data_IF_863237292392
#
_entry.id   IF_863237292392
#
_cell.length_a   1.000
_cell.length_b   1.000
_cell.length_c   1.000
_cell.angle_alpha   90.00
_cell.angle_beta   90.00
_cell.angle_gamma   90.00
#
_symmetry.space_group_name_H-M   'P 1'
#
loop_
_entity.id
_entity.type
_entity.pdbx_description
1 polymer ?
#
# COMPACT_ATOMS: atom_id res chain seq x y z
N UNK A 1 -3.92 13.41 19.25
CA UNK A 1 -3.74 12.82 17.74
C UNK A 1 -3.57 14.40 17.35
N UNK A 2 -2.30 14.70 17.17
CA UNK A 2 -1.63 15.95 15.99
C UNK A 2 -2.52 15.69 14.58
N UNK A 3 -3.28 16.69 14.10
CA UNK A 3 -3.47 17.05 12.69
C UNK A 3 -2.86 16.93 11.67
N UNK A 4 -3.33 16.44 10.69
CA UNK A 4 -2.57 16.10 9.13
C UNK A 4 -2.40 17.66 8.59
N UNK A 5 -0.40 18.10 8.45
CA UNK A 5 -0.11 19.04 8.21
C UNK A 5 -0.01 19.36 6.72
N UNK A 6 -1.58 20.35 6.18
CA UNK A 6 -1.73 19.92 5.08
C UNK A 6 -1.59 21.84 4.31
N UNK A 7 -0.96 22.49 5.42
CA UNK A 7 -0.69 23.52 4.61
C UNK A 7 0.69 23.93 4.98
N UNK A 8 1.79 25.10 4.21
CA UNK A 8 0.56 26.21 3.26
C UNK A 8 0.49 24.74 1.91
N UNK A 9 -1.08 24.99 1.55
CA UNK A 9 -1.96 24.66 0.24
C UNK A 9 -1.41 25.48 -0.62
N UNK A 10 -0.48 24.72 -2.00
CA UNK A 10 -0.32 25.14 -3.06
C UNK A 10 -1.06 25.89 -4.24
N UNK A 11 -1.23 26.93 -4.89
CA UNK A 11 -2.63 27.33 -5.68
C UNK A 11 -3.14 26.21 -6.43
N UNK A 12 -2.46 25.25 -7.34
CA UNK A 12 -2.55 23.40 -7.99
C UNK A 12 -2.93 22.94 -7.24
N UNK A 13 -4.20 22.35 -7.26
CA UNK A 13 -5.01 21.37 -6.69
C UNK A 13 -4.37 19.97 -7.24
N UNK A 14 -3.87 19.81 -8.73
CA UNK A 14 -2.94 18.84 -8.98
C UNK A 14 -1.60 18.13 -8.11
N UNK A 15 -1.07 19.70 -7.81
CA UNK A 15 0.43 19.74 -6.66
C UNK A 15 0.31 19.20 -5.44
N UNK A 16 -0.88 19.45 -4.96
CA UNK A 16 -1.25 19.13 -3.83
C UNK A 16 -1.86 17.88 -3.25
N UNK A 17 -2.61 17.51 -4.57
CA UNK A 17 -3.37 15.81 -4.47
C UNK A 17 -1.63 14.77 -4.48
N UNK A 18 -1.05 15.35 -5.70
CA UNK A 18 0.99 14.70 -5.91
C UNK A 18 1.23 14.54 -4.06
N UNK A 19 1.22 15.95 -3.59
CA UNK A 19 2.05 15.90 -1.84
C UNK A 19 1.85 14.86 -1.39
N UNK A 20 0.08 14.92 -1.15
CA UNK A 20 -0.66 14.09 -0.05
C UNK A 20 -0.62 12.47 -0.64
N UNK A 21 -0.58 12.08 -1.36
CA UNK A 21 -0.55 10.89 -1.93
C UNK A 21 0.62 10.27 -1.77
N UNK A 22 1.99 11.07 -2.29
CA UNK A 22 3.39 10.79 -2.14
C UNK A 22 3.68 10.56 -0.17
N UNK A 23 3.18 12.02 0.29
CA UNK A 23 3.21 11.67 1.86
C UNK A 23 2.92 10.60 2.12
N UNK A 24 1.33 10.18 1.82
CA UNK A 24 0.89 8.95 2.68
C UNK A 24 2.22 7.77 1.92
N UNK A 25 2.36 7.29 0.93
CA UNK A 25 3.46 6.48 0.40
C UNK A 25 4.53 6.15 1.38
N UNK A 26 5.38 7.81 1.69
CA UNK A 26 6.42 8.10 2.85
C UNK A 26 5.93 7.36 4.01
N UNK A 27 4.94 7.55 4.51
CA UNK A 27 4.33 6.99 5.67
C UNK A 27 4.40 5.20 5.87
N UNK A 28 3.70 4.55 4.03
CA UNK A 28 4.37 3.32 4.05
C UNK A 28 5.12 2.92 3.94
N UNK A 29 6.18 3.49 3.16
CA UNK A 29 7.78 3.02 3.39
C UNK A 29 8.33 3.31 5.03
N UNK A 30 8.00 4.01 5.51
CA UNK A 30 8.52 3.69 7.21
C UNK A 30 7.86 2.45 7.49
N UNK A 31 6.69 2.09 7.57
CA UNK A 31 6.10 1.31 8.02
C UNK A 31 6.56 0.06 7.85
N UNK A 32 6.85 -0.34 6.85
CA UNK A 32 7.80 -1.37 6.14
C UNK A 32 8.90 -1.36 6.82
N UNK A 33 9.79 -0.43 6.75
CA UNK A 33 11.01 0.04 7.57
C UNK A 33 10.84 -0.92 8.80
N UNK A 34 10.23 -0.26 9.29
CA UNK A 34 9.96 -0.08 10.95
C UNK A 34 9.55 -1.66 11.36
N UNK A 35 8.73 -2.76 10.24
CA UNK A 35 8.43 -3.98 10.62
C UNK A 35 9.74 -4.78 10.40
N UNK A 36 10.56 -3.94 9.60
CA UNK A 36 12.07 -4.91 9.59
C UNK A 36 13.16 -4.58 10.20
N UNK A 37 13.28 -3.53 11.13
CA UNK A 37 13.93 -2.89 12.08
C UNK A 37 13.06 -4.03 13.58
N UNK A 38 11.83 -4.11 13.69
CA UNK A 38 11.56 -5.05 14.65
C UNK A 38 11.20 -6.56 14.21
N UNK A 39 11.78 -7.06 13.47
CA UNK A 39 12.47 -8.10 12.77
C UNK A 39 11.95 -8.95 11.79
N UNK A 40 11.12 -8.62 11.30
CA UNK A 40 10.29 -9.06 10.03
C UNK A 40 11.07 -9.02 8.94
N UNK A 41 11.28 -10.18 8.28
CA UNK A 41 11.33 -10.57 6.94
C UNK A 41 10.99 -9.06 6.19
N UNK A 42 12.58 -8.77 5.26
CA UNK A 42 12.14 -7.52 4.38
C UNK A 42 11.21 -7.71 3.72
N UNK A 43 10.52 -6.91 2.78
CA UNK A 43 9.33 -6.76 2.03
C UNK A 43 9.82 -6.55 0.33
N UNK A 44 9.89 -7.69 -0.44
CA UNK A 44 10.34 -7.87 -1.87
C UNK A 44 9.41 -6.99 -2.81
N UNK A 45 7.74 -7.27 -2.56
CA UNK A 45 6.95 -6.94 -3.29
C UNK A 45 5.60 -6.39 -2.31
N UNK A 46 4.86 -5.32 -3.18
CA UNK A 46 3.11 -4.77 -2.35
C UNK A 46 2.30 -4.99 -2.87
N UNK A 47 1.71 -5.87 -2.85
CA UNK A 47 -0.27 -6.10 -3.25
C UNK A 47 -0.85 -4.97 -2.54
N UNK A 48 -1.19 -4.08 -3.31
CA UNK A 48 -2.43 -3.16 -3.00
C UNK A 48 -3.92 -3.77 -3.10
N UNK A 49 -4.83 -3.10 -1.98
CA UNK A 49 -5.99 -2.98 -1.91
C UNK A 49 -6.70 -2.34 -1.76
N UNK A 50 -8.13 -2.31 -1.68
CA UNK A 50 -9.36 -1.12 -1.15
C UNK A 50 -9.66 -0.27 -2.62
N UNK A 51 -10.47 0.96 -2.21
CA UNK A 51 -10.26 1.85 -3.16
C UNK A 51 -9.15 2.42 -3.53
N UNK A 52 -8.17 2.96 -2.88
CA UNK A 52 -7.03 3.46 -3.60
C UNK A 52 -6.54 2.65 -4.34
N UNK A 53 -6.61 1.26 -4.94
CA UNK A 53 -5.91 0.20 -5.59
C UNK A 53 -6.05 0.72 -7.06
N UNK A 54 -7.52 1.35 -7.22
CA UNK A 54 -7.44 1.81 -8.69
C UNK A 54 -6.85 2.83 -9.20
N UNK A 55 -5.96 3.54 -8.62
CA UNK A 55 -5.26 4.61 -9.42
C UNK A 55 -3.82 4.20 -9.51
N UNK A 56 -3.42 4.12 -10.66
CA UNK A 56 -2.15 4.03 -11.45
C UNK A 56 -1.21 5.07 -11.04
N UNK A 57 -1.52 5.95 -11.49
CA UNK A 57 -0.86 7.12 -11.00
C UNK A 57 0.04 7.08 -9.60
N UNK A 58 -1.22 7.07 -8.23
CA UNK A 58 -0.67 6.58 -6.73
C UNK A 58 0.08 5.39 -7.07
N UNK A 59 -0.30 4.03 -7.51
CA UNK A 59 0.50 3.21 -8.03
C UNK A 59 2.08 3.22 -8.18
N UNK A 60 2.37 4.21 -8.65
CA UNK A 60 3.59 4.53 -9.67
C UNK A 60 4.32 5.50 -8.78
N UNK A 61 3.90 6.07 -8.25
CA UNK A 61 4.00 7.14 -6.69
C UNK A 61 4.98 6.59 -5.47
N UNK A 62 3.56 5.10 -5.26
CA UNK A 62 4.71 3.97 -4.16
C UNK A 62 5.83 3.24 -4.57
N UNK A 63 5.04 2.96 -5.44
CA UNK A 63 6.39 1.91 -6.76
C UNK A 63 7.73 2.79 -6.24
N UNK A 64 7.86 4.04 -6.58
CA UNK A 64 9.36 4.82 -6.88
C UNK A 64 9.51 5.27 -5.25
N UNK A 65 8.60 5.61 -4.23
CA UNK A 65 9.17 6.33 -3.09
C UNK A 65 9.41 4.68 -2.20
N UNK A 66 8.81 4.00 -2.07
CA UNK A 66 9.05 2.28 -2.02
C UNK A 66 10.79 1.95 -2.36
N UNK A 67 10.38 1.96 -3.32
CA UNK A 67 11.83 1.31 -4.36
C UNK A 67 11.65 -0.25 -4.58
N UNK A 68 10.58 -0.51 -4.51
CA UNK A 68 10.07 -2.03 -4.70
C UNK A 68 8.77 -1.96 -5.46
N UNK A 69 8.92 -3.27 -6.24
CA UNK A 69 7.43 -3.23 -7.17
C UNK A 69 5.79 -3.49 -5.99
N UNK A 70 4.93 -2.46 -7.29
CA UNK A 70 4.04 -2.51 -6.44
C UNK A 70 2.60 -2.93 -6.98
N UNK A 71 1.72 -3.63 -7.21
CA UNK A 71 0.48 -3.75 -7.59
C UNK A 71 -0.79 -4.31 -7.10
N UNK A 72 -1.71 -4.15 -8.33
CA UNK A 72 -3.01 -4.64 -7.51
C UNK A 72 -2.91 -5.96 -6.84
N UNK A 73 -3.56 -6.19 -6.34
CA UNK A 73 -4.06 -7.78 -5.57
C UNK A 73 -5.17 -8.48 -6.62
N UNK A 74 -4.80 -9.18 -7.22
CA UNK A 74 -5.76 -9.93 -8.30
C UNK A 74 -6.91 -10.22 -7.73
N UNK A 75 -7.41 -10.53 -6.02
CA UNK A 75 -8.26 -10.69 -5.22
C UNK A 75 -8.05 -10.20 -4.10
N UNK A 76 -9.23 -9.65 -3.56
CA UNK A 76 -9.36 -8.91 -2.04
C UNK A 76 -10.88 -8.89 -1.17
N UNK A 77 -11.35 -9.82 -1.80
CA UNK A 77 -12.68 -10.50 -0.81
C UNK A 77 -11.88 -11.46 -0.01
N UNK A 78 -13.09 -11.75 1.38
CA UNK A 78 -12.14 -12.12 2.56
C UNK A 78 -12.85 -13.30 2.08
N UNK A 79 -13.71 -13.67 1.71
CA UNK A 79 -15.35 -14.23 0.95
C UNK A 79 -13.94 -15.72 -0.14
N UNK A 80 -12.98 -15.03 -0.83
CA UNK A 80 -11.47 -16.25 -1.91
C UNK A 80 -11.12 -16.53 -1.03
N UNK A 81 -10.67 -15.38 0.16
CA UNK A 81 -9.33 -16.22 1.12
C UNK A 81 -10.20 -17.18 1.79
N UNK A 82 -11.44 -17.37 2.26
CA UNK A 82 -11.87 -18.36 2.43
C UNK A 82 -12.15 -19.40 2.41
N UNK A 83 -12.47 -19.71 0.81
CA UNK A 83 -12.70 -20.55 0.16
C UNK A 83 -10.82 -21.10 -0.52
N UNK A 84 -9.97 -20.57 -0.50
CA UNK A 84 -8.61 -20.91 -0.60
C UNK A 84 -8.43 -21.91 0.82
N UNK A 85 -8.96 -21.54 2.01
CA UNK A 85 -8.56 -22.46 2.88
C UNK A 85 -9.00 -23.46 2.84
N UNK A 86 -10.70 -23.57 2.18
CA UNK A 86 -11.01 -24.95 2.16
C UNK A 86 -10.57 -25.48 1.22
N UNK A 87 -9.96 -25.64 0.01
CA UNK A 87 -9.09 -26.15 -1.18
C UNK A 87 -7.85 -26.56 -0.40
N UNK A 88 -7.28 -25.93 0.76
CA UNK A 88 -5.99 -26.10 1.02
C UNK A 88 -6.40 -27.32 2.32
N UNK A 89 -7.22 -27.08 3.24
CA UNK A 89 -7.85 -28.17 3.87
C UNK A 89 -7.85 -29.79 3.16
N UNK A 90 -8.66 -29.49 2.25
CA UNK A 90 -9.49 -30.19 1.57
C UNK A 90 -7.57 -30.76 0.96
N UNK A 91 -7.19 -30.68 0.28
CA UNK A 91 -5.59 -31.35 -0.15
C UNK A 91 -4.74 -31.74 1.00
N UNK A 92 -4.78 -31.59 2.18
CA UNK A 92 -3.88 -31.88 3.24
C UNK A 92 -4.41 -32.92 3.80
N UNK A 93 -5.82 -34.01 3.58
CA UNK A 93 -6.56 -35.10 4.07
C UNK A 93 -6.69 -36.16 2.78
#
# INVERSE_FOLDING_TARGET
MEAPRLQPRPEDDVEYLHGILESIARIEAKAYSLLKELGATEVEEVLTAGGGSKNEKWTKIRERVLGLPVRRANQTEAAYGAALLAVKGHQQN
#
